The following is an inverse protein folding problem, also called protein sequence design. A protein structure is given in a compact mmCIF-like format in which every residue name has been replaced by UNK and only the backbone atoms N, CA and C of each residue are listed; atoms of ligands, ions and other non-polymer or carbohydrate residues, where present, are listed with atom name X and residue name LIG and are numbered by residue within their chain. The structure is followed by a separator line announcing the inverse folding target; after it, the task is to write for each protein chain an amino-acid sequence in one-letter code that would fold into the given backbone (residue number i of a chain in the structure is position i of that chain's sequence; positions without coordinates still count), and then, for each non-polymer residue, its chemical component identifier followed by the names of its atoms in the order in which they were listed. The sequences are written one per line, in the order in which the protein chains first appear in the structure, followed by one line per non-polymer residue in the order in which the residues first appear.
data_IF_480713650314
#
_entry.id   IF_480713650314
#
_cell.length_a   1.000
_cell.length_b   1.000
_cell.length_c   1.000
_cell.angle_alpha   90.00
_cell.angle_beta   90.00
_cell.angle_gamma   90.00
#
_symmetry.space_group_name_H-M   'P 1'
#
loop_
_entity.id
_entity.type
_entity.pdbx_description
1 polymer ?
#
# COMPACT_ATOMS: atom_id res chain seq x y z
N UNK A 1 -85.15 33.61 22.20
CA UNK A 1 -84.37 32.42 22.14
C UNK A 1 -83.97 32.12 21.29
N UNK A 2 -84.08 31.32 20.14
CA UNK A 2 -83.60 30.59 18.61
C UNK A 2 -82.77 31.54 17.97
N UNK A 3 -82.91 32.67 17.57
CA UNK A 3 -82.05 33.65 16.93
C UNK A 3 -81.19 34.42 18.03
N UNK A 4 -81.09 34.44 19.10
CA UNK A 4 -79.58 34.43 20.38
C UNK A 4 -79.33 33.49 20.25
N UNK A 5 -79.20 32.78 20.03
CA UNK A 5 -78.38 31.06 19.87
C UNK A 5 -77.89 31.16 18.61
N UNK A 6 -78.20 31.40 17.53
CA UNK A 6 -77.49 30.97 15.82
C UNK A 6 -76.47 32.88 15.83
N UNK A 7 -76.88 34.00 16.23
CA UNK A 7 -76.13 35.26 16.32
C UNK A 7 -74.61 34.56 17.41
N UNK A 8 -75.20 34.09 18.66
CA UNK A 8 -73.85 33.19 19.71
C UNK A 8 -72.87 32.05 18.98
N UNK A 9 -73.67 31.81 17.85
CA UNK A 9 -73.08 30.61 17.41
C UNK A 9 -72.33 31.28 16.08
N UNK A 10 -72.99 32.16 15.24
CA UNK A 10 -71.87 32.87 14.82
C UNK A 10 -70.64 33.65 15.25
N UNK A 11 -71.24 34.04 16.21
CA UNK A 11 -69.77 34.78 16.68
C UNK A 11 -69.09 34.47 17.38
N UNK A 12 -69.01 33.10 17.54
CA UNK A 12 -68.17 32.09 18.06
C UNK A 12 -67.45 31.03 16.79
N UNK A 13 -68.27 31.32 15.73
CA UNK A 13 -67.44 30.75 14.76
C UNK A 13 -66.30 32.12 14.16
N UNK A 14 -66.87 33.25 13.75
CA UNK A 14 -65.90 33.90 13.19
C UNK A 14 -64.81 34.35 14.33
N UNK A 15 -64.69 34.72 15.52
CA UNK A 15 -64.06 34.44 16.39
C UNK A 15 -62.98 33.11 16.55
N UNK A 16 -63.38 31.93 16.17
CA UNK A 16 -62.32 30.59 15.76
C UNK A 16 -61.76 30.80 14.58
N UNK A 17 -62.60 31.68 13.41
CA UNK A 17 -61.91 31.60 11.96
C UNK A 17 -60.95 32.86 12.42
N UNK A 18 -60.91 33.72 13.11
CA UNK A 18 -60.15 35.22 13.81
C UNK A 18 -58.57 34.61 14.20
N UNK A 19 -58.76 33.79 15.13
CA UNK A 19 -57.70 33.05 15.82
C UNK A 19 -56.73 31.83 14.68
N UNK A 20 -57.66 31.35 14.26
CA UNK A 20 -57.30 30.46 13.09
C UNK A 20 -56.15 31.36 12.49
N UNK A 21 -56.69 32.66 11.88
CA UNK A 21 -56.24 33.22 10.97
C UNK A 21 -54.91 33.81 11.37
N UNK A 22 -55.08 34.07 12.82
CA UNK A 22 -53.80 34.87 13.54
C UNK A 22 -52.73 34.08 13.91
N UNK A 23 -53.06 32.28 13.95
CA UNK A 23 -52.08 31.42 14.32
C UNK A 23 -51.34 31.41 12.71
N UNK A 24 -52.08 31.20 11.48
CA UNK A 24 -51.02 31.20 10.54
C UNK A 24 -50.46 32.17 9.80
N UNK A 25 -50.65 33.36 10.33
CA UNK A 25 -50.08 34.74 10.20
C UNK A 25 -48.73 34.38 11.11
N UNK A 26 -49.34 34.05 12.61
CA UNK A 26 -47.54 33.83 13.36
C UNK A 26 -46.81 32.60 13.05
N UNK A 27 -47.24 31.18 12.13
CA UNK A 27 -46.36 30.59 11.80
C UNK A 27 -45.78 30.69 10.45
N UNK A 28 -46.16 31.74 9.85
CA UNK A 28 -46.02 32.13 8.43
C UNK A 28 -44.78 33.29 8.69
N UNK A 29 -44.77 33.96 9.89
CA UNK A 29 -44.05 34.77 9.99
C UNK A 29 -43.04 34.39 10.75
N UNK A 30 -42.63 33.20 11.74
CA UNK A 30 -41.49 32.56 11.96
C UNK A 30 -40.85 31.56 11.50
N UNK A 31 -41.80 31.04 10.40
CA UNK A 31 -41.45 30.53 8.98
C UNK A 31 -40.21 31.16 8.33
N UNK A 32 -41.24 32.55 7.95
CA UNK A 32 -39.87 33.12 6.72
C UNK A 32 -39.08 33.45 7.98
N UNK A 33 -38.69 34.08 9.27
CA UNK A 33 -37.87 34.26 10.28
C UNK A 33 -36.85 33.62 10.23
N UNK A 34 -37.24 32.13 10.19
CA UNK A 34 -36.28 30.93 9.86
C UNK A 34 -35.61 31.17 8.91
N UNK A 35 -36.15 31.22 7.87
CA UNK A 35 -35.60 31.36 6.52
C UNK A 35 -34.86 32.05 6.09
N UNK A 36 -35.03 33.46 7.05
CA UNK A 36 -34.13 34.62 6.53
C UNK A 36 -33.11 34.54 7.64
N UNK A 37 -33.22 33.95 8.31
CA UNK A 37 -31.81 33.63 9.64
C UNK A 37 -30.80 32.32 8.91
N UNK A 38 -31.60 31.19 8.16
CA UNK A 38 -30.58 30.61 7.47
C UNK A 38 -29.80 31.08 6.05
N UNK A 39 -30.85 32.09 5.49
CA UNK A 39 -29.93 32.71 4.01
C UNK A 39 -28.95 33.97 4.60
N UNK A 40 -28.91 34.34 5.74
CA UNK A 40 -28.23 35.52 6.24
C UNK A 40 -26.87 34.60 6.91
N UNK A 41 -27.03 33.41 7.44
CA UNK A 41 -25.94 32.23 7.72
C UNK A 41 -25.49 31.90 6.65
N UNK A 42 -26.22 31.52 5.32
CA UNK A 42 -25.17 30.52 4.21
C UNK A 42 -24.50 32.10 3.56
N UNK A 43 -25.46 33.34 3.57
CA UNK A 43 -24.69 34.66 2.86
C UNK A 43 -23.22 35.33 4.02
N UNK A 44 -23.38 35.03 4.98
CA UNK A 44 -22.50 35.67 5.83
C UNK A 44 -21.28 34.54 5.73
N UNK A 45 -21.29 33.53 6.04
CA UNK A 45 -20.62 32.16 5.65
C UNK A 45 -19.50 32.41 4.52
N UNK A 46 -20.39 32.85 2.90
CA UNK A 46 -20.29 33.26 1.68
C UNK A 46 -19.05 34.11 1.60
N UNK A 47 -19.44 35.01 2.57
CA UNK A 47 -18.74 36.72 2.81
C UNK A 47 -17.43 36.25 2.88
N UNK A 48 -16.98 35.21 3.94
CA UNK A 48 -15.52 34.99 4.73
C UNK A 48 -15.14 33.54 4.24
N UNK A 49 -15.38 33.14 3.20
CA UNK A 49 -14.94 31.72 2.19
C UNK A 49 -14.20 32.32 1.21
N UNK A 50 -12.90 33.26 1.25
CA UNK A 50 -12.36 34.27 0.30
C UNK A 50 -11.16 32.52 0.10
N UNK A 51 -11.03 32.29 -1.32
CA UNK A 51 -9.50 31.63 -1.02
C UNK A 51 -8.43 32.37 -1.59
N UNK A 52 -7.66 32.72 -0.85
CA UNK A 52 -6.54 33.33 -1.21
C UNK A 52 -6.01 32.79 -2.78
N UNK A 53 -5.51 33.58 -3.47
CA UNK A 53 -4.70 32.98 -4.65
C UNK A 53 -3.39 32.55 -4.33
N UNK A 54 -2.59 31.58 -5.17
CA UNK A 54 -1.60 31.32 -5.45
C UNK A 54 -0.87 32.16 -6.15
N UNK A 55 0.65 32.36 -5.46
CA UNK A 55 1.36 33.03 -6.30
C UNK A 55 2.54 32.33 -6.71
N UNK A 56 3.83 33.01 -7.25
CA UNK A 56 5.04 32.02 -7.84
C UNK A 56 5.85 32.12 -6.35
N UNK A 57 5.81 32.84 -5.10
CA UNK A 57 6.54 32.85 -4.09
C UNK A 57 5.72 31.87 -2.92
N UNK A 58 6.72 30.71 -2.76
CA UNK A 58 6.55 29.46 -1.65
C UNK A 58 5.97 30.21 -0.35
N UNK A 59 6.87 31.45 -0.30
CA UNK A 59 6.26 31.75 1.79
C UNK A 59 4.99 32.41 1.25
N UNK A 60 4.56 33.26 0.51
CA UNK A 60 3.09 33.76 0.27
C UNK A 60 2.20 32.88 0.31
N UNK A 61 2.75 31.87 -0.40
CA UNK A 61 1.49 30.24 -0.85
C UNK A 61 1.19 29.99 0.91
N UNK A 62 2.24 29.66 1.51
CA UNK A 62 2.06 29.24 2.90
C UNK A 62 1.19 30.05 4.21
N UNK A 63 1.29 31.12 3.64
CA UNK A 63 0.26 32.34 4.22
C UNK A 63 -1.09 32.02 3.86
N UNK A 64 -1.05 31.93 2.39
CA UNK A 64 -2.35 31.88 1.26
C UNK A 64 -3.12 30.51 2.33
N UNK A 65 -2.46 29.26 2.57
CA UNK A 65 -2.86 28.69 2.99
C UNK A 65 -3.58 28.42 4.28
N UNK A 66 -2.90 29.46 5.16
CA UNK A 66 -2.81 29.34 6.31
C UNK A 66 -4.02 30.30 6.99
N UNK A 67 -4.21 31.43 6.55
CA UNK A 67 -5.18 32.04 6.56
C UNK A 67 -6.65 31.49 5.89
N UNK A 68 -6.37 30.74 4.56
CA UNK A 68 -7.55 29.89 4.34
C UNK A 68 -7.91 28.77 4.92
N UNK A 69 -7.12 28.53 5.76
CA UNK A 69 -7.93 27.37 6.42
C UNK A 69 -8.44 27.95 8.03
N UNK A 70 -7.74 29.05 8.24
CA UNK A 70 -8.00 29.78 9.54
C UNK A 70 -9.71 30.40 8.96
N UNK A 71 -9.62 30.85 7.98
CA UNK A 71 -11.24 31.21 7.36
C UNK A 71 -12.29 30.19 7.47
N UNK A 72 -12.10 28.81 6.99
CA UNK A 72 -12.59 27.11 6.73
C UNK A 72 -13.29 27.44 8.26
N UNK A 73 -12.13 27.37 9.34
CA UNK A 73 -12.58 27.03 10.68
C UNK A 73 -13.10 28.03 11.22
N UNK A 74 -13.13 29.23 11.10
CA UNK A 74 -14.11 29.79 11.51
C UNK A 74 -15.47 29.81 11.38
N UNK A 75 -15.77 29.48 9.96
CA UNK A 75 -16.76 28.82 9.10
C UNK A 75 -17.28 27.87 10.20
N UNK A 76 -16.86 26.73 10.16
CA UNK A 76 -16.76 25.37 10.87
C UNK A 76 -17.34 25.55 12.29
N UNK A 77 -16.32 26.48 12.97
CA UNK A 77 -17.30 26.57 14.56
C UNK A 77 -18.54 27.30 14.24
N UNK A 78 -18.97 28.08 13.83
CA UNK A 78 -19.98 29.08 13.95
C UNK A 78 -21.65 27.72 13.52
N UNK A 79 -21.46 26.93 12.38
CA UNK A 79 -22.42 26.80 11.71
C UNK A 79 -21.99 25.03 11.88
N UNK A 80 -21.32 24.54 11.59
CA UNK A 80 -21.26 22.93 11.60
C UNK A 80 -22.22 22.35 13.70
N UNK A 81 -22.97 21.40 12.74
CA UNK A 81 -23.59 20.93 14.35
C UNK A 81 -22.78 19.52 14.79
N UNK A 82 -21.72 19.06 14.09
CA UNK A 82 -21.63 17.72 14.69
C UNK A 82 -20.47 18.12 15.29
N UNK A 83 -19.19 17.35 16.25
CA UNK A 83 -18.48 17.49 16.77
C UNK A 83 -17.30 17.70 16.01
N UNK A 84 -15.99 18.21 16.54
CA UNK A 84 -14.91 18.52 16.20
C UNK A 84 -13.56 17.29 16.60
N UNK A 85 -13.17 16.80 15.71
CA UNK A 85 -11.99 15.95 16.22
C UNK A 85 -10.56 16.97 15.17
N UNK A 86 -10.12 17.20 16.21
CA UNK A 86 -9.34 18.34 16.16
C UNK A 86 -7.85 17.23 15.78
N UNK A 87 -7.51 16.52 16.32
CA UNK A 87 -6.43 15.46 15.73
C UNK A 87 -6.54 14.72 14.43
N UNK A 88 -8.02 14.65 14.21
CA UNK A 88 -7.81 14.29 12.32
C UNK A 88 -7.98 15.29 11.79
N UNK A 89 -8.85 16.57 12.05
CA UNK A 89 -8.58 17.57 11.14
C UNK A 89 -6.90 18.04 10.82
N UNK A 90 -6.35 17.73 11.98
CA UNK A 90 -5.07 18.05 11.52
C UNK A 90 -4.46 17.20 10.34
N UNK A 91 -4.27 15.67 10.90
CA UNK A 91 -4.36 14.19 9.81
C UNK A 91 -4.25 14.98 9.04
N UNK A 92 -5.81 15.00 8.94
CA UNK A 92 -6.35 14.83 7.42
C UNK A 92 -5.27 16.32 6.28
N UNK A 93 -5.16 17.39 7.04
CA UNK A 93 -4.56 18.53 6.58
C UNK A 93 -3.65 18.60 6.28
N UNK A 94 -2.90 17.50 6.86
CA UNK A 94 -0.84 17.65 6.44
C UNK A 94 -1.52 16.46 5.17
N UNK A 95 -1.85 15.60 5.19
CA UNK A 95 -2.15 13.94 4.37
C UNK A 95 -2.37 14.86 3.34
N UNK A 96 -3.70 15.73 2.96
CA UNK A 96 -3.83 16.67 2.09
C UNK A 96 -3.02 17.35 1.53
N UNK A 97 -1.98 18.00 2.22
CA UNK A 97 -0.73 18.66 1.54
C UNK A 97 0.16 18.04 1.38
N UNK A 98 0.88 16.74 1.53
CA UNK A 98 1.54 15.97 1.06
C UNK A 98 0.88 14.86 -0.27
N UNK A 99 -0.40 14.65 -0.20
CA UNK A 99 -1.26 14.48 -1.49
C UNK A 99 -1.27 15.12 -2.71
N UNK A 100 -0.83 16.82 -2.63
CA UNK A 100 -0.95 18.00 -3.06
C UNK A 100 0.74 17.68 -4.24
N UNK A 101 1.67 17.23 -3.86
CA UNK A 101 2.77 16.77 -4.59
C UNK A 101 2.46 15.72 -5.35
N UNK A 102 1.51 15.30 -5.92
CA UNK A 102 1.34 13.88 -7.18
C UNK A 102 2.33 13.13 -7.18
N UNK A 103 2.62 13.18 -5.96
CA UNK A 103 3.75 11.82 -6.28
C UNK A 103 3.01 10.53 -5.12
N UNK A 104 3.14 9.22 -6.18
CA UNK A 104 2.41 8.38 -5.33
C UNK A 104 3.11 7.56 -4.16
N UNK A 105 3.80 7.61 -4.30
CA UNK A 105 5.13 7.49 -2.76
C UNK A 105 5.75 8.06 -1.68
N UNK A 106 4.73 9.43 -1.69
CA UNK A 106 5.35 10.32 -0.91
C UNK A 106 3.76 10.32 0.02
N UNK A 107 3.75 10.73 0.93
CA UNK A 107 2.74 10.17 2.25
C UNK A 107 3.28 10.69 3.56
N UNK A 108 2.14 10.81 4.20
CA UNK A 108 1.81 11.15 5.75
C UNK A 108 1.53 9.92 6.37
N UNK A 109 1.65 9.51 7.54
CA UNK A 109 1.55 8.45 8.12
C UNK A 109 1.14 8.82 9.75
N UNK A 110 0.16 8.78 10.29
CA UNK A 110 0.06 9.27 11.78
C UNK A 110 1.09 7.77 12.50
N UNK A 111 1.43 8.04 13.88
CA UNK A 111 1.76 7.01 14.83
C UNK A 111 1.09 5.87 14.71
N UNK A 112 0.03 5.77 14.72
CA UNK A 112 -0.23 4.03 14.56
C UNK A 112 -0.06 3.97 13.13
N UNK A 113 -0.10 4.74 12.52
CA UNK A 113 -0.22 3.96 10.95
C UNK A 113 1.28 3.36 10.44
N UNK A 114 2.00 4.73 10.90
CA UNK A 114 3.48 4.18 10.89
C UNK A 114 3.87 2.67 11.64
N UNK A 115 3.48 2.62 12.71
CA UNK A 115 3.73 1.57 13.26
C UNK A 115 2.99 -0.12 12.81
N UNK A 116 1.59 0.39 12.07
CA UNK A 116 1.30 -0.84 11.46
C UNK A 116 2.26 -0.92 10.30
N UNK A 117 2.63 0.31 9.53
CA UNK A 117 3.59 -0.29 8.44
C UNK A 117 4.91 -0.80 8.41
N UNK A 118 5.67 -0.98 9.47
CA UNK A 118 6.42 -1.02 10.32
C UNK A 118 6.47 -2.49 10.75
N UNK A 119 5.48 -3.16 11.34
CA UNK A 119 4.86 -4.47 11.20
C UNK A 119 4.92 -4.84 10.17
N UNK A 120 4.48 -4.39 9.10
CA UNK A 120 4.18 -4.94 7.89
C UNK A 120 5.46 -5.12 7.40
N UNK A 121 6.34 -3.94 6.95
CA UNK A 121 7.69 -4.29 6.45
C UNK A 121 8.76 -5.05 6.53
N UNK A 122 8.74 -4.32 7.85
CA UNK A 122 10.09 -5.58 8.74
C UNK A 122 9.96 -7.04 8.44
N UNK A 123 8.77 -7.49 8.01
CA UNK A 123 8.12 -9.23 7.67
C UNK A 123 7.68 -9.89 9.18
N UNK A 124 8.31 -9.05 10.44
CA UNK A 124 7.34 -9.67 11.53
C UNK A 124 5.61 -9.54 11.69
N UNK A 125 5.25 -10.46 10.85
CA UNK A 125 3.76 -10.33 10.70
C UNK A 125 3.44 -11.54 12.31
N UNK A 126 2.43 -11.10 12.64
CA UNK A 126 1.83 -11.62 13.85
C UNK A 126 0.47 -11.82 13.00
N UNK A 127 0.21 -13.39 12.60
CA UNK A 127 -1.02 -13.06 12.59
C UNK A 127 -1.26 -15.17 12.05
N UNK A 128 -1.83 -15.67 11.24
CA UNK A 128 -2.49 -16.60 10.99
C UNK A 128 -1.48 -17.29 9.73
N UNK A 129 -1.02 -16.66 8.81
CA UNK A 129 -0.32 -16.97 7.83
C UNK A 129 -0.67 -17.35 6.82
N UNK A 130 -0.71 -16.63 5.82
CA UNK A 130 -2.19 -16.92 4.71
C UNK A 130 -1.49 -15.78 3.85
N UNK A 131 -1.08 -16.35 2.48
CA UNK A 131 -1.46 -15.58 1.00
C UNK A 131 -2.46 -15.28 0.44
N UNK A 132 -2.77 -13.59 0.47
CA UNK A 132 -4.59 -13.73 0.17
C UNK A 132 -4.48 -12.50 -1.11
N UNK A 133 -5.61 -12.71 -2.22
CA UNK A 133 -5.47 -12.19 -3.36
C UNK A 133 -7.00 -11.39 -3.13
N UNK A 134 -7.22 -10.51 -4.27
CA UNK A 134 -8.67 -9.92 -4.08
C UNK A 134 -8.78 -11.01 -5.74
N UNK A 135 -10.31 -11.34 -5.78
CA UNK A 135 -10.56 -12.02 -6.47
C UNK A 135 -11.59 -11.61 -7.75
N UNK A 136 -11.59 -11.63 -8.87
CA UNK A 136 -12.50 -11.35 -9.72
C UNK A 136 -13.87 -10.56 -9.70
N UNK A 137 -14.13 -11.10 -8.24
CA UNK A 137 -15.14 -10.81 -7.70
C UNK A 137 -15.59 -9.61 -6.74
N UNK A 138 -14.10 -9.22 -6.53
CA UNK A 138 -14.24 -8.05 -5.46
C UNK A 138 -13.87 -8.64 -3.93
N UNK A 139 -13.78 -10.27 -3.75
CA UNK A 139 -13.77 -10.94 -2.78
C UNK A 139 -12.25 -10.86 -2.34
N UNK A 140 -11.79 -10.91 -0.64
CA UNK A 140 -10.19 -11.31 -0.71
C UNK A 140 -10.75 -13.51 -0.25
N UNK A 141 -9.75 -13.61 -1.18
CA UNK A 141 -9.26 -14.72 -1.62
C UNK A 141 -7.96 -15.51 -0.97
N UNK A 142 -8.21 -16.91 -0.12
CA UNK A 142 -6.66 -16.96 0.31
C UNK A 142 -5.96 -18.08 -1.07
N UNK A 143 -5.20 -17.54 -1.41
CA UNK A 143 -4.42 -17.63 -2.40
C UNK A 143 -3.32 -19.08 -2.17
N UNK A 144 -2.76 -19.03 -0.66
CA UNK A 144 -2.47 -20.18 0.19
C UNK A 144 -2.09 -19.75 1.71
N UNK A 145 -2.47 -21.11 2.31
CA UNK A 145 -1.70 -20.88 3.66
C UNK A 145 -0.23 -21.20 3.70
N UNK A 146 0.56 -20.66 4.30
CA UNK A 146 1.70 -21.06 4.62
C UNK A 146 2.48 -22.27 5.23
N UNK A 147 3.29 -22.56 4.55
CA UNK A 147 3.51 -23.96 5.35
C UNK A 147 4.09 -23.93 7.00
N UNK A 148 3.71 -24.58 7.88
CA UNK A 148 3.67 -24.42 8.97
C UNK A 148 3.50 -23.69 9.84
N UNK A 149 2.38 -22.97 9.50
CA UNK A 149 1.41 -21.85 10.04
C UNK A 149 0.25 -22.07 10.53
N UNK A 150 -0.37 -21.24 11.33
CA UNK A 150 -1.55 -21.37 12.23
C UNK A 150 -2.99 -22.12 11.46
N UNK A 151 -2.66 -21.03 10.20
CA UNK A 151 -3.75 -21.36 9.17
C UNK A 151 -3.47 -22.45 8.53
N UNK A 152 -2.31 -23.25 8.19
CA UNK A 152 -2.59 -24.82 7.42
C UNK A 152 -2.56 -25.64 8.61
N UNK A 153 -2.20 -25.21 9.88
CA UNK A 153 -2.61 -26.68 10.87
C UNK A 153 -4.34 -26.41 11.33
N UNK A 154 -4.77 -25.24 11.12
CA UNK A 154 -6.49 -24.94 11.26
C UNK A 154 -7.10 -25.61 10.31
N UNK A 155 -6.76 -26.09 9.14
CA UNK A 155 -7.32 -26.27 7.62
C UNK A 155 -7.87 -25.22 6.80
N UNK A 156 -7.39 -24.25 6.88
CA UNK A 156 -7.65 -22.97 5.82
C UNK A 156 -6.61 -23.94 4.56
N UNK A 157 -7.78 -23.61 3.40
CA UNK A 157 -7.26 -23.64 2.19
C UNK A 157 -7.20 -22.92 1.10
N UNK A 158 -6.59 -23.55 0.01
CA UNK A 158 -6.60 -22.21 -1.48
C UNK A 158 -7.56 -22.36 -1.68
N UNK A 159 -8.28 -21.37 -2.38
CA UNK A 159 -9.73 -20.90 -2.63
C UNK A 159 -10.48 -20.48 -1.44
N UNK A 160 -10.60 -20.52 -0.64
CA UNK A 160 -11.31 -20.11 0.53
C UNK A 160 -11.63 -18.28 0.41
N UNK A 161 -12.85 -17.94 0.11
CA UNK A 161 -12.96 -16.63 0.61
C UNK A 161 -13.40 -16.31 2.05
N UNK A 162 -12.62 -14.76 2.19
CA UNK A 162 -13.02 -14.65 3.64
C UNK A 162 -13.90 -13.36 3.48
N UNK A 163 -15.42 -14.12 4.57
CA UNK A 163 -16.72 -13.73 4.56
C UNK A 163 -16.84 -12.90 6.03
N UNK A 164 -16.01 -13.50 6.71
CA UNK A 164 -15.77 -12.14 8.21
C UNK A 164 -14.88 -12.77 9.24
N UNK A 165 -14.35 -11.97 9.47
CA UNK A 165 -13.24 -11.67 10.86
C UNK A 165 -13.61 -11.08 11.82
N UNK A 166 -14.13 -12.15 12.92
CA UNK A 166 -14.64 -11.38 14.15
C UNK A 166 -16.13 -11.31 14.55
N UNK A 167 -16.64 -11.70 13.45
CA UNK A 167 -17.92 -11.46 13.14
C UNK A 167 -18.37 -10.51 12.15
N UNK A 168 -17.50 -9.25 12.21
CA UNK A 168 -17.70 -8.50 11.09
C UNK A 168 -17.72 -8.84 9.75
N UNK A 169 -18.26 -8.30 9.10
CA UNK A 169 -18.45 -8.54 7.37
C UNK A 169 -17.10 -8.32 6.77
N UNK A 170 -16.62 -9.00 5.96
CA UNK A 170 -15.39 -8.82 4.86
C UNK A 170 -15.31 -9.04 3.27
N UNK A 171 -17.17 -9.22 2.70
CA UNK A 171 -17.27 -9.45 1.33
C UNK A 171 -17.18 -8.04 1.02
N UNK A 172 -16.62 -8.00 -0.27
CA UNK A 172 -15.86 -6.88 -0.78
C UNK A 172 -15.14 -5.44 -0.26
N UNK A 173 -14.61 -6.02 1.19
CA UNK A 173 -13.57 -4.87 1.86
C UNK A 173 -12.51 -5.36 1.08
N UNK A 174 -11.69 -3.79 1.25
CA UNK A 174 -10.27 -4.08 0.76
C UNK A 174 -9.28 -5.13 1.61
N UNK A 175 -8.50 -5.68 0.68
CA UNK A 175 -7.58 -7.07 1.08
C UNK A 175 -6.81 -6.38 2.55
N UNK A 176 -6.00 -4.61 2.56
CA UNK A 176 -5.64 -4.58 3.45
C UNK A 176 -6.26 -4.26 4.84
N UNK A 177 -7.44 -4.00 4.59
CA UNK A 177 -8.80 -3.89 5.89
C UNK A 177 -9.03 -5.26 6.70
N UNK A 178 -8.89 -5.59 5.72
CA UNK A 178 -9.23 -7.57 5.94
C UNK A 178 -7.78 -8.12 6.47
N UNK A 179 -6.55 -8.10 6.22
CA UNK A 179 -5.21 -8.47 6.06
C UNK A 179 -5.01 -7.68 8.13
N UNK A 180 -5.28 -6.36 8.21
CA UNK A 180 -5.13 -5.67 9.52
C UNK A 180 -6.26 -6.12 10.61
N UNK A 181 -7.38 -6.57 10.31
CA UNK A 181 -8.66 -7.14 11.23
C UNK A 181 -8.09 -8.36 11.52
N UNK A 182 -7.47 -9.44 10.65
CA UNK A 182 -6.40 -10.77 10.86
C UNK A 182 -5.15 -10.95 11.86
N UNK A 183 -4.47 -9.96 11.33
CA UNK A 183 -3.44 -9.17 12.72
C UNK A 183 -3.55 -9.16 14.14
N UNK A 184 -2.50 -9.31 14.69
CA UNK A 184 -3.18 -8.83 15.90
C UNK A 184 -2.17 -9.23 17.19
N UNK A 185 -1.90 -9.05 18.24
CA UNK A 185 -1.04 -9.62 18.82
C UNK A 185 -0.59 -10.74 19.08
N UNK A 186 0.23 -11.88 19.36
CA UNK A 186 0.99 -12.53 19.11
C UNK A 186 -0.04 -13.86 20.38
N UNK A 187 -0.63 -14.92 20.17
CA UNK A 187 -1.06 -15.41 21.48
C UNK A 187 -2.34 -15.54 21.31
N UNK A 188 -3.18 -14.04 20.92
CA UNK A 188 -4.25 -13.75 20.72
C UNK A 188 -5.02 -14.98 19.82
N UNK A 189 -6.46 -15.03 19.81
CA UNK A 189 -7.22 -15.41 18.69
C UNK A 189 -8.08 -14.58 17.52
N UNK A 190 -8.11 -15.02 16.09
CA UNK A 190 -9.36 -14.50 15.34
C UNK A 190 -10.11 -15.84 15.16
N UNK A 191 -11.33 -15.14 15.10
CA UNK A 191 -12.16 -16.24 14.73
C UNK A 191 -12.57 -15.67 12.78
N UNK A 192 -12.55 -16.35 11.87
CA UNK A 192 -12.31 -16.44 10.16
C UNK A 192 -13.75 -17.42 9.90
N UNK A 193 -14.33 -16.75 9.49
CA UNK A 193 -15.58 -17.52 8.72
C UNK A 193 -15.25 -17.19 7.15
N UNK A 194 -15.08 -18.71 6.21
CA UNK A 194 -14.55 -18.57 5.02
C UNK A 194 -15.66 -19.09 4.01
N UNK A 195 -16.23 -18.99 2.76
CA UNK A 195 -16.79 -19.28 2.21
C UNK A 195 -16.32 -20.66 1.34
N UNK A 196 -16.19 -21.73 1.75
CA UNK A 196 -15.49 -22.83 0.71
C UNK A 196 -16.19 -23.47 -0.01
N UNK A 197 -16.06 -23.23 -1.75
CA UNK A 197 -17.16 -24.13 -2.54
C UNK A 197 -18.97 -23.04 -2.29
N UNK A 198 -19.36 -23.89 -1.56
CA UNK A 198 -20.70 -23.39 -1.15
C UNK A 198 -21.20 -23.54 0.45
N UNK A 199 -20.39 -23.61 1.20
CA UNK A 199 -20.45 -23.96 2.29
C UNK A 199 -19.60 -22.79 2.98
N UNK A 200 -20.42 -22.08 4.31
CA UNK A 200 -19.69 -21.43 5.53
C UNK A 200 -18.71 -22.69 6.60
N UNK A 201 -17.65 -21.74 6.64
CA UNK A 201 -16.51 -22.58 7.48
C UNK A 201 -16.08 -21.85 8.69
N UNK A 202 -15.99 -21.88 9.84
CA UNK A 202 -15.58 -21.11 11.12
C UNK A 202 -13.99 -21.41 11.89
N UNK A 203 -13.22 -20.77 11.69
CA UNK A 203 -12.13 -21.27 12.48
C UNK A 203 -11.87 -20.45 13.39
N UNK A 204 -11.16 -20.74 14.40
CA UNK A 204 -10.60 -19.74 15.61
C UNK A 204 -8.86 -20.11 15.66
N UNK A 205 -8.18 -19.32 15.24
CA UNK A 205 -6.95 -19.67 15.07
C UNK A 205 -6.32 -18.36 16.27
N UNK A 206 -5.40 -19.29 16.78
CA UNK A 206 -4.15 -18.38 17.29
C UNK A 206 -3.43 -17.71 16.24
N UNK A 207 -2.98 -16.25 16.82
CA UNK A 207 -2.12 -15.49 16.02
C UNK A 207 -0.80 -15.92 16.30
N UNK A 208 0.68 -16.14 15.51
CA UNK A 208 1.44 -16.57 15.72
C UNK A 208 2.25 -15.39 15.65
N UNK A 209 4.07 -15.41 15.47
CA UNK A 209 4.60 -14.75 14.81
C UNK A 209 4.56 -15.84 13.69
N UNK A 210 4.95 -14.94 12.11
CA UNK A 210 4.86 -16.25 11.04
C UNK A 210 6.39 -15.90 10.85
N UNK A 211 6.75 -16.74 10.47
CA UNK A 211 8.24 -17.32 9.72
C UNK A 211 7.74 -16.96 8.28
N UNK A 212 8.08 -15.69 7.25
CA UNK A 212 7.75 -15.63 6.21
C UNK A 212 9.32 -16.21 5.49
N UNK A 213 9.33 -17.16 4.68
CA UNK A 213 10.62 -18.08 3.72
C UNK A 213 10.60 -16.72 2.59
N UNK A 214 12.00 -15.79 2.80
CA UNK A 214 11.83 -15.20 1.49
C UNK A 214 12.67 -15.35 0.60
N UNK A 215 13.44 -16.89 0.65
CA UNK A 215 13.77 -18.01 -0.86
C UNK A 215 13.35 -18.67 -0.60
N UNK A 216 13.07 -19.50 -1.88
CA UNK A 216 12.86 -21.13 -1.94
C UNK A 216 13.90 -21.47 -3.10
N UNK A 217 14.06 -22.62 -3.25
CA UNK A 217 15.12 -23.42 -3.54
C UNK A 217 14.54 -24.84 -4.13
N UNK A 218 15.04 -25.02 -5.29
CA UNK A 218 15.17 -26.81 -6.13
C UNK A 218 16.40 -26.42 -6.76
N UNK A 219 16.84 -27.97 -7.21
CA UNK A 219 17.69 -28.33 -7.93
C UNK A 219 17.38 -28.90 -8.76
N UNK A 220 17.09 -28.31 -10.11
CA UNK A 220 16.94 -28.64 -11.88
C UNK A 220 17.79 -29.90 -12.08
N UNK A 221 17.34 -30.09 -13.03
CA UNK A 221 18.07 -30.73 -14.42
C UNK A 221 19.19 -30.26 -14.46
N UNK A 222 20.55 -30.95 -15.26
CA UNK A 222 21.78 -30.27 -15.87
C UNK A 222 22.60 -29.60 -14.21
N UNK A 223 22.25 -30.20 -12.94
CA UNK A 223 22.92 -29.04 -12.66
C UNK A 223 22.68 -27.48 -12.19
N UNK A 224 21.83 -27.12 -12.63
CA UNK A 224 21.23 -25.80 -12.37
C UNK A 224 20.42 -25.55 -10.93
N UNK A 225 20.94 -24.92 -10.03
CA UNK A 225 20.38 -24.27 -9.04
C UNK A 225 19.10 -23.01 -9.29
N UNK A 226 17.82 -23.35 -8.94
CA UNK A 226 17.15 -22.41 -8.96
C UNK A 226 17.23 -22.07 -7.49
N UNK A 227 16.54 -20.56 -7.46
CA UNK A 227 16.22 -19.49 -6.47
C UNK A 227 15.54 -18.43 -6.81
N UNK A 228 13.64 -19.09 -5.66
CA UNK A 228 12.94 -17.87 -6.26
C UNK A 228 13.66 -17.09 -5.06
N UNK A 229 13.25 -15.97 -5.29
CA UNK A 229 13.63 -14.51 -4.27
C UNK A 229 12.10 -13.62 -4.20
N UNK A 230 11.33 -13.85 -2.94
CA UNK A 230 9.68 -13.26 -3.07
C UNK A 230 10.00 -11.83 -2.78
N UNK A 231 10.70 -11.25 -1.40
CA UNK A 231 10.86 -10.56 -1.02
C UNK A 231 12.47 -9.83 -0.59
N UNK A 232 13.07 -8.46 -0.40
CA UNK A 232 14.13 -7.99 0.19
C UNK A 232 13.74 -7.99 1.58
N UNK A 233 13.31 -8.42 2.36
CA UNK A 233 12.94 -7.87 3.78
C UNK A 233 14.38 -8.38 4.45
N UNK A 234 14.40 -7.94 5.62
CA UNK A 234 15.31 -8.32 6.79
C UNK A 234 16.12 -9.62 6.93
N UNK A 235 17.14 -9.91 6.57
CA UNK A 235 17.81 -11.13 6.47
C UNK A 235 17.70 -12.04 5.17
N UNK A 236 17.21 -11.46 3.84
CA UNK A 236 16.88 -12.47 3.14
C UNK A 236 18.27 -12.52 2.41
N UNK A 237 19.09 -11.41 2.34
CA UNK A 237 20.56 -11.70 2.08
C UNK A 237 21.46 -12.77 2.70
N UNK A 238 21.20 -13.25 4.10
CA UNK A 238 21.76 -14.73 4.26
C UNK A 238 20.88 -15.79 4.10
N UNK A 239 19.76 -15.67 4.23
CA UNK A 239 18.67 -16.40 3.59
C UNK A 239 19.37 -17.00 2.17
N UNK A 240 19.89 -16.31 0.97
CA UNK A 240 19.87 -16.45 -0.37
C UNK A 240 21.23 -17.03 -0.22
N UNK A 241 22.26 -16.13 0.68
CA UNK A 241 23.70 -17.50 0.82
C UNK A 241 23.12 -18.55 1.33
N UNK A 242 22.99 -18.88 2.67
CA UNK A 242 23.02 -20.30 2.48
C UNK A 242 22.24 -21.20 1.88
N UNK A 243 20.78 -20.56 1.31
CA UNK A 243 20.19 -21.32 -0.39
C UNK A 243 21.35 -21.58 -1.40
N UNK A 244 22.22 -20.77 -1.78
CA UNK A 244 23.52 -20.87 -2.62
C UNK A 244 24.28 -21.78 -2.10
N UNK A 245 24.48 -21.83 -1.04
CA UNK A 245 25.88 -22.58 -0.19
C UNK A 245 24.93 -23.95 -0.13
N UNK A 246 23.61 -23.98 -0.04
CA UNK A 246 23.54 -25.82 0.04
C UNK A 246 22.99 -26.38 -1.33
N UNK A 247 22.72 -25.36 -2.43
CA UNK A 247 22.39 -25.84 -3.73
C UNK A 247 24.07 -26.22 -4.25
N UNK A 248 24.90 -25.50 -4.01
CA UNK A 248 26.50 -25.46 -4.53
C UNK A 248 26.78 -27.40 -3.78
N UNK A 249 26.53 -27.14 -2.69
CA UNK A 249 26.68 -28.72 -2.24
C UNK A 249 26.16 -29.49 -2.48
N UNK A 250 24.71 -29.82 -3.34
CA UNK A 250 23.89 -30.80 -4.01
C UNK A 250 24.97 -30.69 -5.33
N UNK A 251 25.70 -29.66 -6.04
CA UNK A 251 26.31 -30.03 -7.13
C UNK A 251 25.71 -28.97 -8.25
N UNK A 252 25.00 -28.00 -7.72
CA UNK A 252 24.64 -26.76 -8.87
C UNK A 252 26.08 -26.35 -9.07
N UNK A 253 25.80 -26.11 -10.63
CA UNK A 253 27.00 -25.10 -11.34
C UNK A 253 26.90 -23.79 -11.92
N UNK A 254 25.59 -23.74 -12.29
CA UNK A 254 24.62 -22.41 -12.69
C UNK A 254 23.47 -22.39 -12.06
N UNK A 255 22.94 -20.97 -12.09
CA UNK A 255 22.01 -20.68 -11.02
C UNK A 255 20.88 -19.86 -12.19
N UNK A 256 19.54 -20.30 -11.27
CA UNK A 256 18.53 -18.89 -11.77
C UNK A 256 18.02 -18.38 -10.92
N UNK A 257 17.99 -17.42 -10.98
CA UNK A 257 17.86 -15.99 -9.82
C UNK A 257 15.93 -15.78 -10.41
N UNK A 258 14.60 -16.29 -9.49
CA UNK A 258 13.74 -15.71 -10.11
C UNK A 258 13.14 -14.40 -9.21
N UNK A 259 12.96 -13.37 -9.62
CA UNK A 259 12.60 -11.96 -9.56
C UNK A 259 11.37 -11.80 -9.96
N UNK A 260 10.40 -12.96 -10.23
CA UNK A 260 9.05 -12.52 -11.26
C UNK A 260 8.19 -12.73 -9.88
N UNK A 261 7.31 -11.62 -9.70
CA UNK A 261 6.32 -10.81 -9.24
C UNK A 261 7.04 -10.41 -7.20
N UNK A 262 8.60 -10.19 -7.73
CA UNK A 262 9.30 -9.94 -6.21
C UNK A 262 8.65 -8.33 -6.47
N UNK A 263 8.17 -7.25 -5.56
CA UNK A 263 7.92 -6.41 -5.74
C UNK A 263 9.03 -5.30 -5.16
N UNK A 264 10.07 -5.93 -4.56
CA UNK A 264 10.77 -5.60 -3.80
C UNK A 264 11.14 -5.50 -2.65
N UNK A 265 11.68 -4.44 -1.60
CA UNK A 265 11.91 -4.18 -0.38
C UNK A 265 13.32 -3.22 0.00
N UNK A 266 14.14 -4.11 1.37
CA UNK A 266 15.07 -3.07 1.63
C UNK A 266 16.38 -3.03 0.85
N UNK A 267 16.69 -1.87 0.03
CA UNK A 267 18.01 -1.75 -0.65
C UNK A 267 18.77 -1.90 -0.40
N UNK A 268 19.05 -2.10 0.84
CA UNK A 268 20.40 -3.01 1.95
C UNK A 268 20.36 -4.20 1.24
N UNK A 269 19.46 -5.02 1.80
CA UNK A 269 19.27 -6.24 1.44
C UNK A 269 19.66 -6.87 0.03
N UNK A 270 19.69 -5.84 -0.84
CA UNK A 270 19.26 -5.99 -2.25
C UNK A 270 20.91 -5.72 -2.74
N UNK A 271 21.79 -4.77 -2.55
CA UNK A 271 23.36 -4.84 -2.06
C UNK A 271 24.00 -5.84 -1.82
N UNK A 272 23.09 -6.47 -0.45
CA UNK A 272 24.21 -7.04 0.10
C UNK A 272 24.02 -8.76 -0.71
N UNK A 273 23.08 -9.01 -1.38
CA UNK A 273 23.01 -10.12 -2.43
C UNK A 273 23.87 -9.74 -3.96
N UNK A 274 24.13 -8.22 -4.02
CA UNK A 274 24.66 -7.93 -5.23
C UNK A 274 26.25 -8.33 -5.04
N UNK A 275 26.43 -8.09 -3.56
CA UNK A 275 28.40 -8.39 -3.09
C UNK A 275 28.41 -9.81 -3.31
N UNK A 276 27.46 -10.31 -2.92
CA UNK A 276 27.44 -12.04 -3.39
C UNK A 276 28.67 -12.35 -4.98
N UNK A 277 27.74 -11.46 -5.70
CA UNK A 277 27.45 -12.42 -7.25
C UNK A 277 28.50 -11.30 -7.82
N UNK A 278 28.78 -9.57 -7.81
CA UNK A 278 29.62 -9.19 -8.55
C UNK A 278 30.88 -9.17 -7.80
N UNK A 279 31.85 -8.82 -8.81
CA UNK A 279 32.86 -8.44 -8.20
C UNK A 279 33.54 -7.16 -7.65
N UNK A 280 34.19 -7.12 -6.84
CA UNK A 280 34.92 -6.30 -5.67
C UNK A 280 34.92 -4.57 -6.54
N UNK A 281 34.57 -3.44 -6.53
CA UNK A 281 34.42 -2.34 -6.77
C UNK A 281 33.61 -2.22 -7.99
N UNK A 282 32.66 -3.64 -8.11
CA UNK A 282 31.55 -3.23 -9.59
C UNK A 282 30.91 -2.42 -8.83
N UNK A 283 29.91 -1.20 -9.77
CA UNK A 283 29.21 -0.22 -9.31
C UNK A 283 27.26 -1.00 -9.54
N UNK A 284 26.91 -0.93 -8.10
CA UNK A 284 25.90 -1.87 -8.30
C UNK A 284 24.43 -0.71 -8.17
N UNK A 285 24.58 0.47 -7.72
CA UNK A 285 23.31 1.57 -7.89
C UNK A 285 24.23 3.27 -7.87
N UNK A 286 23.20 3.92 -8.73
CA UNK A 286 23.49 5.53 -8.54
C UNK A 286 21.97 6.16 -8.38
N UNK A 287 22.61 6.84 -7.27
CA UNK A 287 21.75 7.79 -6.33
C UNK A 287 21.63 9.27 -6.96
N UNK A 288 20.43 9.62 -6.98
CA UNK A 288 20.29 11.14 -7.83
C UNK A 288 19.71 12.02 -6.98
N UNK A 289 20.33 12.43 -5.98
CA UNK A 289 19.54 13.67 -4.85
C UNK A 289 18.69 14.74 -6.03
N UNK A 290 17.98 15.57 -5.00
CA UNK A 290 16.69 17.08 -5.83
C UNK A 290 17.69 17.79 -6.23
N UNK A 291 18.94 17.37 -5.68
CA UNK A 291 20.02 18.87 -6.05
C UNK A 291 20.87 18.19 -7.21
N UNK A 292 20.96 17.15 -8.03
CA UNK A 292 21.74 16.63 -8.51
C UNK A 292 22.79 15.85 -8.03
N UNK A 293 23.19 15.78 -7.13
CA UNK A 293 24.65 15.08 -6.60
C UNK A 293 23.98 13.71 -7.03
N UNK A 294 25.24 12.94 -7.50
CA UNK A 294 25.59 11.68 -7.55
C UNK A 294 26.00 10.97 -6.79
N UNK A 295 24.91 9.68 -5.80
CA UNK A 295 26.14 9.02 -4.88
C UNK A 295 25.96 7.24 -5.83
N UNK A 296 27.32 6.59 -5.80
CA UNK A 296 27.78 5.36 -6.19
C UNK A 296 27.75 4.35 -5.49
N UNK A 297 26.89 3.50 -5.60
CA UNK A 297 26.99 2.17 -4.25
C UNK A 297 27.83 1.47 -5.24
N UNK A 298 28.87 1.06 -4.24
CA UNK A 298 29.68 -0.47 -5.15
C UNK A 298 30.22 -1.54 -4.22
N UNK A 299 29.79 -2.60 -4.74
CA UNK A 299 30.30 -4.00 -3.82
C UNK A 299 31.81 -3.83 -3.25
N UNK A 300 31.63 -4.30 -1.80
CA UNK A 300 32.28 -4.63 -1.33
C UNK A 300 33.17 -5.71 -1.09
N UNK A 301 33.24 -6.69 -1.79
CA UNK A 301 33.65 -8.10 -1.32
C UNK A 301 33.90 -8.53 -2.96
N UNK A 302 34.61 -9.93 -2.55
CA UNK A 302 34.74 -10.58 -3.32
C UNK A 302 33.69 -11.51 -4.17
N UNK A 303 33.00 -11.95 -4.88
CA UNK A 303 31.88 -12.67 -5.05
C UNK A 303 31.94 -14.46 -4.48
N UNK A 304 30.99 -14.99 -4.46
CA UNK A 304 31.06 -16.08 -3.62
C UNK A 304 30.30 -17.13 -4.60
N UNK A 305 29.30 -16.53 -5.44
CA UNK A 305 28.56 -17.07 -6.28
C UNK A 305 29.13 -17.12 -7.78
N UNK A 306 29.43 -18.65 -7.80
CA UNK A 306 29.69 -19.14 -9.40
C UNK A 306 29.34 -19.05 -10.68
N UNK A 307 29.53 -19.60 -11.36
CA UNK A 307 29.13 -20.27 -12.74
C UNK A 307 28.41 -18.95 -13.34
N UNK A 308 27.13 -19.59 -14.54
CA UNK A 308 26.69 -18.71 -15.28
C UNK A 308 24.91 -18.37 -14.59
N UNK A 309 24.79 -17.27 -14.59
CA UNK A 309 23.32 -16.95 -13.60
C UNK A 309 22.70 -16.29 -14.86
N UNK A 310 21.17 -16.80 -14.67
CA UNK A 310 20.21 -16.35 -15.16
C UNK A 310 19.41 -15.45 -14.45
N UNK A 311 18.38 -14.44 -14.48
CA UNK A 311 17.57 -13.83 -13.52
C UNK A 311 16.36 -13.62 -14.72
N UNK A 312 15.23 -14.47 -14.06
CA UNK A 312 13.91 -14.34 -14.40
C UNK A 312 13.13 -12.93 -14.11
N UNK A 313 12.29 -12.08 -14.93
CA UNK A 313 11.75 -11.09 -14.37
C UNK A 313 9.96 -11.02 -15.01
N UNK A 314 8.97 -10.31 -14.59
CA UNK A 314 8.28 -9.72 -15.20
C UNK A 314 7.51 -8.45 -14.76
N UNK A 315 6.34 -7.95 -15.35
CA UNK A 315 5.85 -6.38 -14.83
C UNK A 315 5.81 -6.37 -13.25
N UNK A 316 5.79 -7.39 -12.69
CA UNK A 316 5.78 -6.91 -11.31
C UNK A 316 7.22 -6.84 -10.25
N UNK A 317 8.02 -7.18 -10.83
CA UNK A 317 9.41 -7.27 -10.53
C UNK A 317 9.69 -5.45 -10.43
N UNK A 318 9.58 -5.10 -9.29
CA UNK A 318 10.47 -3.63 -9.07
C UNK A 318 11.38 -3.33 -7.90
N UNK A 319 11.12 -1.88 -8.07
CA UNK A 319 12.49 -1.64 -7.11
C UNK A 319 13.53 -2.34 -6.89
N UNK A 320 14.07 -2.85 -5.57
CA UNK A 320 15.08 -3.35 -5.37
C UNK A 320 15.33 -4.73 -6.36
N UNK A 321 14.13 -5.60 -6.55
CA UNK A 321 14.55 -6.23 -7.92
C UNK A 321 15.10 -5.75 -9.01
N UNK A 322 14.73 -4.27 -9.39
CA UNK A 322 15.06 -3.88 -10.75
C UNK A 322 16.75 -3.13 -10.09
N UNK A 323 17.06 -2.67 -9.00
CA UNK A 323 18.47 -2.57 -8.43
C UNK A 323 19.08 -3.71 -9.00
N UNK A 324 19.23 -4.59 -8.24
CA UNK A 324 19.65 -6.35 -8.57
C UNK A 324 19.86 -7.03 -9.89
N UNK A 325 18.77 -6.90 -10.55
CA UNK A 325 18.95 -7.09 -12.03
C UNK A 325 19.87 -6.20 -13.08
N UNK A 326 19.42 -4.62 -12.74
CA UNK A 326 20.47 -4.16 -13.30
C UNK A 326 21.69 -4.00 -13.18
N UNK A 327 21.49 -4.13 -11.85
CA UNK A 327 23.37 -4.52 -11.58
C UNK A 327 24.39 -5.98 -12.18
N UNK A 328 23.07 -6.88 -11.96
CA UNK A 328 23.99 -7.86 -12.63
C UNK A 328 24.13 -8.09 -14.48
N UNK A 329 23.12 -7.33 -14.79
CA UNK A 329 22.64 -7.02 -16.49
C UNK A 329 23.98 -6.62 -16.89
N UNK A 330 24.15 -5.49 -16.27
CA UNK A 330 25.04 -4.09 -16.93
C UNK A 330 26.48 -4.60 -16.29
N UNK A 331 26.72 -5.14 -15.50
CA UNK A 331 28.09 -5.82 -14.70
C UNK A 331 28.48 -6.86 -15.43
N UNK A 332 27.35 -7.49 -16.54
CA UNK A 332 27.77 -8.63 -17.20
C UNK A 332 27.55 -10.09 -16.95
N UNK A 333 26.99 -10.19 -15.88
CA UNK A 333 27.12 -11.33 -14.28
C UNK A 333 26.52 -12.12 -14.91
N UNK A 334 24.84 -11.52 -15.78
CA UNK A 334 23.48 -12.11 -15.63
C UNK A 334 22.79 -11.84 -17.30
N UNK A 335 22.73 -13.18 -17.48
CA UNK A 335 21.42 -12.66 -19.37
C UNK A 335 20.31 -12.60 -18.12
N UNK A 336 19.10 -11.87 -18.50
CA UNK A 336 18.01 -11.71 -18.35
C UNK A 336 17.13 -11.97 -19.33
N UNK A 337 15.90 -13.14 -18.44
CA UNK A 337 14.89 -13.68 -19.49
C UNK A 337 13.37 -13.03 -19.30
N UNK A 338 12.44 -13.05 -19.59
CA UNK A 338 10.93 -12.38 -19.36
C UNK A 338 10.57 -11.18 -19.80
N UNK A 339 10.06 -10.38 -18.77
CA UNK A 339 9.43 -8.72 -19.77
C UNK A 339 9.98 -7.80 -19.13
N UNK A 340 9.50 -6.42 -19.46
CA UNK A 340 10.70 -5.62 -19.10
C UNK A 340 9.55 -5.52 -17.15
N UNK A 341 10.35 -4.79 -16.47
CA UNK A 341 10.15 -4.59 -14.76
C UNK A 341 9.42 -3.47 -14.97
N UNK A 342 8.76 -3.37 -13.89
CA UNK A 342 7.65 -2.64 -13.47
C UNK A 342 8.26 -1.15 -13.76
N UNK A 343 9.34 -0.49 -13.27
CA UNK A 343 9.57 0.28 -13.44
C UNK A 343 9.82 1.89 -12.10
N UNK A 344 9.84 1.56 -10.91
CA UNK A 344 9.69 2.03 -10.20
C UNK A 344 11.60 2.22 -9.25
N UNK A 345 11.88 3.83 -10.17
CA UNK A 345 12.89 3.89 -10.17
C UNK A 345 13.69 5.33 -8.84
N UNK A 346 12.89 4.96 -8.10
CA UNK A 346 12.69 6.10 -6.62
C UNK A 346 12.81 5.60 -5.27
N UNK A 347 13.57 6.16 -4.61
CA UNK A 347 13.63 6.09 -3.12
C UNK A 347 13.19 6.93 -2.25
N UNK A 348 12.70 6.53 -1.27
CA UNK A 348 11.80 7.05 -0.31
C UNK A 348 12.62 7.66 0.94
N UNK A 349 12.16 8.30 2.11
CA UNK A 349 13.35 8.69 3.07
C UNK A 349 11.84 9.29 4.21
N UNK A 350 12.05 8.65 5.10
CA UNK A 350 10.96 8.38 6.51
C UNK A 350 11.63 9.56 7.79
N UNK A 351 10.79 10.28 7.53
CA UNK A 351 11.16 11.84 8.82
C UNK A 351 9.84 11.78 9.34
N UNK A 352 10.98 11.38 10.78
CA UNK A 352 9.79 11.28 11.82
C UNK A 352 9.45 12.34 12.77
N UNK A 353 8.22 12.08 13.12
CA UNK A 353 8.08 13.82 13.99
C UNK A 353 7.65 13.08 15.21
N UNK A 354 7.83 14.77 16.46
CA UNK A 354 7.82 15.19 17.42
C UNK A 354 6.65 13.74 18.31
N UNK A 355 5.78 13.76 17.31
CA UNK A 355 4.50 12.69 18.13
C UNK A 355 4.45 11.47 17.73
N UNK A 356 5.64 11.11 16.96
CA UNK A 356 5.62 9.90 16.11
C UNK A 356 4.80 9.29 14.91
N UNK A 357 4.31 10.37 14.23
CA UNK A 357 3.28 10.80 12.99
C UNK A 357 5.11 10.80 11.94
N UNK A 358 5.12 10.23 11.14
CA UNK A 358 6.25 10.21 9.71
C UNK A 358 5.39 11.23 8.90
N UNK A 359 6.75 11.33 8.23
CA UNK A 359 6.17 11.95 6.68
C UNK A 359 7.64 11.56 5.33
N UNK A 360 7.17 10.01 4.70
CA UNK A 360 7.63 9.63 3.79
C UNK A 360 7.63 10.21 2.93
N UNK A 361 8.89 10.95 2.11
CA UNK A 361 9.27 11.15 0.97
C UNK A 361 9.97 11.06 0.19
N UNK A 362 9.72 10.81 -0.88
CA UNK A 362 10.68 10.60 -2.19
C UNK A 362 11.83 11.66 -2.25
N UNK A 363 13.23 11.19 -2.10
CA UNK A 363 14.20 12.00 -2.27
C UNK A 363 15.14 11.60 -3.19
N UNK A 364 15.21 10.62 -3.93
CA UNK A 364 16.04 10.42 -4.58
C UNK A 364 15.76 9.99 -5.70
N UNK A 365 16.74 9.82 -7.23
CA UNK A 365 16.19 8.81 -8.19
C UNK A 365 17.21 7.99 -8.17
N UNK A 366 17.21 6.81 -8.86
CA UNK A 366 18.27 5.90 -8.84
C UNK A 366 18.06 5.52 -10.46
N UNK A 367 19.60 4.69 -10.58
CA UNK A 367 19.49 4.65 -12.25
C UNK A 367 20.96 3.24 -11.95
N UNK A 368 21.03 2.83 -13.55
CA UNK A 368 21.28 1.88 -13.41
C UNK A 368 23.42 1.98 -13.49
N UNK A 369 24.04 1.23 -13.03
CA UNK A 369 25.02 1.05 -13.28
C UNK A 369 26.01 2.21 -14.30
N UNK A 370 25.15 2.16 -15.69
CA UNK A 370 25.64 2.67 -16.46
C UNK A 370 24.29 3.78 -17.26
N UNK A 371 23.94 4.58 -15.78
CA UNK A 371 23.32 5.36 -15.58
C UNK A 371 22.10 5.40 -16.70
N UNK A 372 21.31 4.29 -16.68
CA UNK A 372 20.10 4.16 -17.01
C UNK A 372 19.14 4.75 -16.60
N UNK A 373 17.96 5.33 -17.09
CA UNK A 373 16.73 5.98 -15.86
C UNK A 373 16.09 4.18 -15.98
N UNK A 374 15.54 3.94 -14.50
CA UNK A 374 14.51 2.82 -14.40
C UNK A 374 13.34 3.58 -14.20
N UNK A 375 13.06 4.93 -13.11
CA UNK A 375 11.91 5.16 -13.46
C UNK A 375 11.13 5.47 -14.66
N UNK A 376 9.77 4.99 -14.12
CA UNK A 376 8.64 4.84 -15.65
C UNK A 376 9.00 3.95 -16.53
N UNK A 377 10.22 3.55 -16.77
CA UNK A 377 10.76 2.68 -17.79
C UNK A 377 10.83 1.49 -17.66
N UNK A 378 11.60 0.60 -16.36
CA UNK A 378 11.80 -0.50 -15.79
C UNK A 378 13.16 -0.73 -16.68
N UNK A 379 13.12 -2.01 -16.12
CA UNK A 379 14.52 -2.79 -16.55
C UNK A 379 14.06 -4.13 -17.83
N UNK A 380 14.71 -3.49 -19.21
CA UNK A 380 13.96 -4.74 -20.12
C UNK A 380 14.98 -6.25 -20.29
N UNK A 381 14.41 -7.04 -20.18
CA UNK A 381 15.37 -8.68 -20.21
C UNK A 381 15.96 -8.73 -21.37
N UNK A 382 17.09 -9.03 -21.46
CA UNK A 382 17.51 -9.46 -22.46
C UNK A 382 17.25 -10.64 -23.32
N UNK A 383 16.38 -11.63 -23.16
CA UNK A 383 15.35 -12.22 -23.76
C UNK A 383 13.73 -11.93 -23.57
N UNK A 384 13.36 -11.27 -24.42
CA UNK A 384 11.76 -10.98 -24.00
C UNK A 384 10.65 -12.32 -24.46
N UNK A 385 10.03 -13.10 -23.18
CA UNK A 385 9.58 -14.14 -23.50
C UNK A 385 7.99 -13.71 -22.41
N UNK A 386 7.19 -14.05 -23.32
CA UNK A 386 5.65 -14.71 -22.75
C UNK A 386 5.73 -15.99 -21.85
N UNK A 387 4.74 -16.08 -20.98
CA UNK A 387 4.34 -17.15 -20.29
C UNK A 387 3.30 -17.80 -21.01
N UNK A 388 3.57 -18.80 -21.23
CA UNK A 388 2.42 -19.75 -22.15
C UNK A 388 1.24 -20.02 -20.68
N UNK A 389 0.24 -19.25 -20.42
CA UNK A 389 -0.61 -19.72 -19.23
C UNK A 389 -1.82 -20.65 -20.18
N UNK A 390 -1.80 -20.65 -21.34
CA UNK A 390 -3.04 -21.33 -21.77
C UNK A 390 -3.02 -23.01 -21.86
N UNK A 391 -1.34 -23.25 -21.90
CA UNK A 391 -1.04 -24.55 -22.04
C UNK A 391 -0.27 -24.58 -20.40
N UNK A 392 -0.38 -24.00 -19.37
CA UNK A 392 0.12 -23.85 -17.97
C UNK A 392 1.84 -24.18 -17.99
N UNK A 393 2.89 -23.80 -19.44
CA UNK A 393 3.97 -23.83 -19.50
C UNK A 393 4.56 -22.63 -19.17
N UNK A 394 5.81 -23.04 -17.74
CA UNK A 394 6.52 -21.74 -18.26
C UNK A 394 7.75 -21.41 -18.49
N UNK A 395 7.19 -20.93 -19.77
CA UNK A 395 8.29 -20.30 -21.17
C UNK A 395 9.14 -19.67 -20.77
N UNK A 396 9.58 -18.97 -19.99
CA UNK A 396 10.55 -17.93 -19.17
C UNK A 396 11.65 -19.29 -18.53
N UNK A 397 11.08 -19.92 -17.86
CA UNK A 397 11.68 -21.08 -16.95
C UNK A 397 12.64 -21.92 -17.91
N UNK A 398 11.88 -22.05 -19.10
CA UNK A 398 12.34 -23.55 -19.63
C UNK A 398 13.37 -22.55 -20.74
N UNK A 399 13.22 -21.06 -20.73
CA UNK A 399 14.42 -20.24 -21.67
C UNK A 399 15.46 -20.47 -20.88
N UNK A 400 15.29 -19.83 -19.94
CA UNK A 400 16.67 -19.78 -18.24
C UNK A 400 16.92 -21.22 -18.51
N UNK A 401 16.65 -22.39 -18.37
CA UNK A 401 16.98 -23.69 -18.55
C UNK A 401 18.13 -23.83 -19.86
N UNK A 402 17.37 -23.63 -20.73
CA UNK A 402 18.21 -22.91 -21.96
C UNK A 402 19.64 -22.88 -22.43
N UNK A 403 19.67 -21.39 -21.83
CA UNK A 403 20.88 -20.67 -21.98
C UNK A 403 22.16 -21.22 -20.92
N UNK A 404 21.69 -22.16 -20.03
CA UNK A 404 22.57 -22.50 -19.03
C UNK A 404 23.37 -24.26 -19.57
N UNK A 405 22.90 -24.84 -20.65
CA UNK A 405 23.36 -25.81 -20.72
C UNK A 405 24.51 -25.81 -22.06
#
# INVERSE_FOLDING_TARGET
MEQDKIEEEYRLDKKRLQIKWIMITIFVAIFAAVIASEFTLIYYGQSKLNKTEITENPEENIEAISETLKNFRTVIDEIYIGEIDEQKIMDETIRGYVKGLDDEYSEYMTAKEWDDYKTNALGNYVGIGIYMHVNKEGNVEVLEPIEGSPAESAGLKKGDIIVSVNDENMVGINSDIVSSKIKGEEGTKVKITVLRNTEYVDFEIERKAIKVYHVETEMLENNIGYISLMTFDEGCAEEFKNSYNDLKAKGAKNIIIDLRNNTGGLVAECLDIADLILPKDAIELITVDAKGNKEYSKSKKEPIVEGKIVVLINEYSASASEILVAALKENNKAEVVGKTSYGKGVIQSVLELNDGSVLKLTVSEYFTPKENKINKIGVKPDYEVELDVENEIDTQLNKAKELLK
#
